data_IF_162648454582
#
_entry.id   IF_162648454582
#
_cell.length_a   1.000
_cell.length_b   1.000
_cell.length_c   1.000
_cell.angle_alpha   90.00
_cell.angle_beta   90.00
_cell.angle_gamma   90.00
#
_symmetry.space_group_name_H-M   'P 1'
#
loop_
_entity.id
_entity.type
_entity.pdbx_description
1 polymer ?
#
# COMPACT_ATOMS: atom_id res chain seq x y z
N UNK A 1 12.31 -0.66 2.99
CA UNK A 1 12.42 -1.00 4.59
C UNK A 1 13.24 0.20 5.24
N UNK A 2 14.17 0.87 4.30
CA UNK A 2 14.56 1.91 5.27
C UNK A 2 13.53 3.22 5.62
N UNK A 3 12.37 3.49 4.66
CA UNK A 3 11.48 4.75 5.02
C UNK A 3 10.21 4.71 5.47
N UNK A 4 9.76 3.51 6.31
CA UNK A 4 9.06 3.01 7.37
C UNK A 4 9.44 3.73 8.65
N UNK A 5 10.75 3.27 8.74
CA UNK A 5 11.81 3.72 9.81
C UNK A 5 12.17 4.97 9.82
N UNK A 6 11.55 5.73 8.63
CA UNK A 6 11.78 7.46 8.98
C UNK A 6 10.44 7.93 9.51
N UNK A 7 9.44 7.44 8.86
CA UNK A 7 7.79 7.80 9.59
C UNK A 7 7.84 7.98 10.79
N UNK A 8 8.43 7.14 11.79
CA UNK A 8 8.34 6.98 13.21
C UNK A 8 9.33 7.61 14.37
N UNK A 9 9.61 8.83 13.36
CA UNK A 9 10.79 9.65 13.88
C UNK A 9 10.06 11.14 14.70
N UNK A 10 8.84 11.76 14.14
CA UNK A 10 8.16 12.10 14.43
C UNK A 10 8.29 13.69 13.41
N UNK A 11 9.48 13.40 12.57
CA UNK A 11 9.89 14.73 11.76
C UNK A 11 8.80 14.73 10.41
N UNK A 12 8.71 16.10 10.21
CA UNK A 12 7.58 16.33 9.35
C UNK A 12 8.41 16.10 7.95
N UNK A 13 8.26 15.29 7.21
CA UNK A 13 8.37 14.99 5.58
C UNK A 13 8.34 15.76 4.55
N UNK A 14 9.12 15.90 4.42
CA UNK A 14 9.90 17.41 2.72
C UNK A 14 9.23 16.96 1.98
N UNK A 15 8.65 17.47 0.93
CA UNK A 15 7.63 17.65 -0.27
C UNK A 15 8.82 16.49 -1.47
N UNK A 16 9.93 15.99 -1.01
CA UNK A 16 11.26 15.09 -1.62
C UNK A 16 10.50 14.07 -1.39
N UNK A 17 10.35 13.67 0.29
CA UNK A 17 10.34 12.66 0.77
C UNK A 17 9.14 12.06 0.42
N UNK A 18 8.10 12.77 0.72
CA UNK A 18 7.22 12.72 0.02
C UNK A 18 6.55 11.99 -1.27
N UNK A 19 7.36 12.69 -2.02
CA UNK A 19 7.61 12.12 -3.79
C UNK A 19 8.23 10.57 -3.75
N UNK A 20 9.29 10.63 -2.92
CA UNK A 20 9.96 9.37 -2.53
C UNK A 20 9.19 8.39 -2.06
N UNK A 21 8.32 8.25 -1.12
CA UNK A 21 7.48 7.37 -0.49
C UNK A 21 6.92 7.29 -1.50
N UNK A 22 5.90 7.95 -2.60
CA UNK A 22 5.12 7.45 -2.83
C UNK A 22 5.35 6.30 -4.20
N UNK A 23 6.51 7.18 -4.93
CA UNK A 23 7.29 5.76 -5.79
C UNK A 23 7.62 4.79 -5.66
N UNK A 24 8.10 4.76 -4.57
CA UNK A 24 8.73 3.42 -3.51
C UNK A 24 7.43 2.47 -3.56
N UNK A 25 6.29 3.21 -3.02
CA UNK A 25 4.85 2.73 -3.00
C UNK A 25 4.05 2.19 -4.10
N UNK A 26 4.24 2.87 -4.84
CA UNK A 26 3.44 2.50 -6.28
C UNK A 26 4.38 1.88 -6.81
N UNK A 27 5.53 1.05 -7.23
CA UNK A 27 6.58 0.28 -7.20
C UNK A 27 6.12 -0.86 -6.40
N UNK A 28 6.32 -0.86 -4.70
CA UNK A 28 5.54 -2.38 -4.00
C UNK A 28 4.41 -2.91 -4.48
N UNK A 29 3.28 -1.79 -4.86
CA UNK A 29 1.89 -1.83 -5.17
C UNK A 29 2.25 -2.87 -6.48
N UNK A 30 2.61 -2.28 -7.75
CA UNK A 30 2.82 -3.13 -9.00
C UNK A 30 3.15 -3.95 -8.65
N UNK A 31 4.55 -4.38 -8.45
CA UNK A 31 4.98 -5.38 -8.32
C UNK A 31 4.00 -6.82 -7.87
N UNK A 32 3.50 -6.56 -6.55
CA UNK A 32 2.35 -7.17 -6.07
C UNK A 32 1.24 -7.55 -7.06
N UNK A 33 0.55 -6.27 -7.87
CA UNK A 33 -0.39 -7.02 -8.86
C UNK A 33 0.17 -7.41 -10.10
N UNK A 34 1.22 -7.36 -10.25
CA UNK A 34 2.04 -8.00 -11.29
C UNK A 34 1.99 -9.88 -10.67
N UNK A 35 2.67 -10.05 -9.71
CA UNK A 35 2.62 -11.48 -8.57
C UNK A 35 1.27 -12.01 -9.14
N UNK A 36 -0.32 -11.33 -8.54
CA UNK A 36 -0.99 -11.57 -8.40
C UNK A 36 -1.56 -12.38 -10.04
N UNK A 37 -1.51 -11.46 -11.18
CA UNK A 37 -1.82 -12.05 -12.25
C UNK A 37 -1.69 -13.13 -12.77
N UNK A 38 -0.77 -13.50 -12.13
CA UNK A 38 0.15 -14.80 -12.49
C UNK A 38 -0.53 -15.52 -11.76
N UNK A 39 -0.68 -15.46 -10.55
CA UNK A 39 -1.34 -16.28 -9.47
C UNK A 39 -2.67 -16.34 -10.01
N UNK A 40 -3.70 -15.90 -10.91
CA UNK A 40 -4.80 -15.97 -11.46
C UNK A 40 -4.76 -17.00 -12.41
N UNK A 41 -3.44 -16.75 -13.14
CA UNK A 41 -3.27 -16.95 -14.36
C UNK A 41 -2.68 -19.05 -13.84
N UNK A 42 -1.90 -19.19 -12.97
CA UNK A 42 -1.76 -20.59 -12.85
C UNK A 42 -2.87 -21.19 -11.62
N UNK A 43 -3.94 -20.49 -11.42
CA UNK A 43 -5.63 -20.89 -10.77
C UNK A 43 -6.06 -21.28 -12.27
N UNK A 44 -6.12 -20.97 -12.93
CA UNK A 44 -6.94 -20.58 -14.39
C UNK A 44 -6.42 -22.29 -14.78
N UNK A 45 -5.09 -22.52 -14.85
CA UNK A 45 -4.31 -22.96 -15.66
C UNK A 45 -4.60 -24.96 -14.79
N UNK A 46 -4.82 -24.44 -13.50
CA UNK A 46 -4.92 -26.14 -12.63
C UNK A 46 -6.14 -26.34 -12.04
N UNK A 47 -7.08 -25.18 -12.43
CA UNK A 47 -8.99 -25.58 -12.46
C UNK A 47 -9.20 -26.59 -13.89
N UNK A 48 -8.39 -26.19 -14.66
CA UNK A 48 -9.18 -26.60 -16.25
C UNK A 48 -8.05 -28.09 -15.96
N UNK A 49 -6.94 -28.14 -15.17
CA UNK A 49 -6.56 -29.83 -14.84
C UNK A 49 -7.47 -30.80 -14.11
N UNK A 50 -7.98 -30.36 -13.07
CA UNK A 50 -9.23 -30.76 -12.27
C UNK A 50 -8.17 -30.84 -10.72
N UNK A 51 -7.19 -30.16 -10.58
CA UNK A 51 -6.52 -30.01 -9.41
C UNK A 51 -6.72 -29.64 -8.53
N UNK A 52 -7.89 -29.98 -7.65
CA UNK A 52 -8.47 -28.80 -6.25
C UNK A 52 -7.65 -28.55 -5.31
N UNK A 53 -6.96 -29.40 -4.94
CA UNK A 53 -6.19 -29.44 -4.15
C UNK A 53 -4.77 -28.20 -4.38
N UNK A 54 -4.23 -27.94 -5.42
CA UNK A 54 -3.55 -27.11 -6.06
C UNK A 54 -4.44 -25.76 -6.05
N UNK A 55 -5.71 -25.50 -6.36
CA UNK A 55 -6.27 -24.41 -6.38
C UNK A 55 -6.87 -24.13 -5.28
N UNK A 56 -6.60 -25.05 -3.82
CA UNK A 56 -7.30 -24.98 -2.71
C UNK A 56 -5.79 -23.57 -1.87
N UNK A 57 -4.49 -24.34 -2.35
CA UNK A 57 -3.44 -23.73 -1.64
C UNK A 57 -3.00 -22.23 -3.01
N UNK A 58 -3.12 -22.49 -3.69
CA UNK A 58 -3.38 -20.97 -4.64
C UNK A 58 -4.43 -19.91 -4.14
N UNK A 59 -5.31 -20.19 -3.63
CA UNK A 59 -6.46 -19.42 -3.03
C UNK A 59 -6.05 -18.87 -1.69
N UNK A 60 -5.66 -20.02 -0.92
CA UNK A 60 -4.64 -19.41 0.50
C UNK A 60 -3.45 -18.75 0.33
N UNK A 61 -2.67 -18.45 -0.59
CA UNK A 61 -1.89 -17.77 -1.03
C UNK A 61 -2.29 -16.74 -1.33
N UNK A 62 -3.26 -16.52 -2.33
CA UNK A 62 -3.84 -15.40 -2.69
C UNK A 62 -4.37 -14.60 -1.82
N UNK A 63 -5.28 -14.80 -0.73
CA UNK A 63 -5.40 -14.49 0.25
C UNK A 63 -4.61 -13.70 1.40
N UNK A 64 -3.62 -14.97 1.85
CA UNK A 64 -2.21 -13.88 2.43
C UNK A 64 -1.42 -13.23 1.97
N UNK A 65 -1.69 -12.76 0.58
CA UNK A 65 -1.27 -11.64 -0.39
C UNK A 65 -2.25 -10.68 0.15
N UNK A 66 -3.70 -10.86 -0.60
CA UNK A 66 -4.24 -9.36 -0.17
C UNK A 66 -4.33 -9.52 1.28
N UNK A 67 -4.32 -9.61 2.22
CA UNK A 67 -4.13 -9.30 3.61
C UNK A 67 -2.81 -8.77 3.79
N UNK A 68 -1.47 -8.80 3.42
CA UNK A 68 0.00 -8.00 3.34
C UNK A 68 -0.51 -6.79 2.95
N UNK A 69 -0.93 -6.48 1.49
CA UNK A 69 -1.26 -5.74 0.79
C UNK A 69 -2.33 -4.56 0.90
N UNK A 70 -2.99 -5.30 2.15
CA UNK A 70 -4.13 -4.22 2.96
C UNK A 70 -3.44 -3.97 4.07
N UNK A 71 -2.62 -4.30 4.84
CA UNK A 71 -2.08 -3.90 5.52
C UNK A 71 -0.98 -2.87 5.23
N UNK A 72 -0.34 -3.09 4.14
CA UNK A 72 0.69 -1.63 3.85
C UNK A 72 -0.23 -0.60 3.14
N UNK A 73 -0.91 -0.79 3.00
CA UNK A 73 -2.07 0.23 2.39
C UNK A 73 -2.96 0.86 3.74
N UNK A 74 -3.11 0.04 4.72
CA UNK A 74 -3.57 0.68 5.64
C UNK A 74 -2.44 1.40 6.78
N UNK A 75 -1.17 1.06 6.57
CA UNK A 75 -0.11 1.54 7.14
C UNK A 75 0.17 2.94 6.57
N UNK A 76 0.38 3.04 4.83
CA UNK A 76 0.68 4.40 4.75
C UNK A 76 -0.62 5.51 4.50
N UNK A 77 -2.43 4.78 4.81
CA UNK A 77 -3.34 5.58 5.01
C UNK A 77 -2.66 6.48 6.28
N UNK A 78 -2.21 5.05 6.88
CA UNK A 78 -2.23 6.29 8.84
C UNK A 78 -0.85 7.38 8.80
N UNK A 79 -0.12 6.65 7.95
CA UNK A 79 1.21 8.02 8.19
C UNK A 79 0.77 8.67 7.32
N UNK A 80 0.18 9.25 6.08
CA UNK A 80 -0.49 10.36 5.57
C UNK A 80 -1.93 11.06 5.98
N UNK A 81 -2.49 10.62 6.97
CA UNK A 81 -3.38 11.04 7.61
C UNK A 81 -3.05 11.73 8.94
N UNK A 82 -2.05 10.74 9.53
CA UNK A 82 -1.44 11.86 10.68
C UNK A 82 -0.46 12.93 10.46
N UNK A 83 0.03 12.90 8.96
CA UNK A 83 1.29 14.00 8.56
C UNK A 83 0.27 14.95 8.08
N UNK A 84 -0.75 14.58 7.78
CA UNK A 84 -1.75 15.75 7.08
C UNK A 84 -2.34 16.27 8.19
N UNK A 85 -2.56 16.01 9.24
CA UNK A 85 -3.48 16.56 10.04
C UNK A 85 -2.75 17.55 10.99
N UNK A 86 -1.14 16.97 11.14
CA UNK A 86 -0.17 18.23 12.15
C UNK A 86 -0.17 19.47 11.00
N UNK A 87 0.19 19.05 9.68
CA UNK A 87 0.45 20.26 8.73
C UNK A 87 -0.77 21.40 9.03
N UNK A 88 -1.97 20.67 8.87
CA UNK A 88 -2.83 21.66 8.89
C UNK A 88 -3.02 22.45 10.43
N UNK A 89 -3.27 21.69 11.68
CA UNK A 89 -2.83 22.43 12.44
C UNK A 89 -1.71 23.46 12.88
N UNK A 90 -0.79 23.50 11.90
CA UNK A 90 0.47 24.54 11.85
C UNK A 90 0.27 25.26 11.08
N UNK A 91 -0.90 25.42 10.18
CA UNK A 91 -1.44 26.68 9.46
C UNK A 91 -3.06 27.09 9.57
N UNK A 92 -3.37 27.60 10.65
CA UNK A 92 -3.84 28.84 11.08
C UNK A 92 -3.32 29.61 10.77
N UNK A 93 -3.02 30.06 9.73
CA UNK A 93 -2.85 31.70 8.46
C UNK A 93 -3.28 31.36 7.88
N UNK A 94 -4.48 31.54 7.43
CA UNK A 94 -5.28 31.93 6.11
C UNK A 94 -5.48 31.23 4.85
N UNK A 95 -6.32 30.98 5.02
CA UNK A 95 -6.97 31.09 3.38
C UNK A 95 -7.44 29.57 2.54
N UNK A 96 -7.11 28.14 2.58
CA UNK A 96 -6.93 27.11 1.82
C UNK A 96 -7.75 25.83 2.50
N UNK A 97 -8.34 26.27 3.13
CA UNK A 97 -9.87 25.05 3.81
C UNK A 97 -10.92 25.10 3.14
N UNK A 98 -10.90 24.60 1.97
CA UNK A 98 -11.31 23.83 0.95
C UNK A 98 -10.98 23.09 -0.16
N UNK A 99 -10.67 22.21 -0.03
CA UNK A 99 -10.10 21.22 -0.82
C UNK A 99 -9.39 19.58 0.04
N UNK A 100 -9.72 19.27 1.36
CA UNK A 100 -10.02 18.16 2.02
C UNK A 100 -11.26 17.92 1.81
N UNK A 101 -12.32 17.36 1.12
CA UNK A 101 -13.37 16.88 1.07
C UNK A 101 -13.34 16.00 -0.67
#
# INVERSE_FOLDING_TARGET
MVVMKVANLDVELSIEERNLLSVEYKNVVRARRASWRILLSIKKKEEAKGNDQNVKQIKEYRHNIESKLSTICSDIMSIIDEHLIHTCSARESTVFSTKCQ
#
